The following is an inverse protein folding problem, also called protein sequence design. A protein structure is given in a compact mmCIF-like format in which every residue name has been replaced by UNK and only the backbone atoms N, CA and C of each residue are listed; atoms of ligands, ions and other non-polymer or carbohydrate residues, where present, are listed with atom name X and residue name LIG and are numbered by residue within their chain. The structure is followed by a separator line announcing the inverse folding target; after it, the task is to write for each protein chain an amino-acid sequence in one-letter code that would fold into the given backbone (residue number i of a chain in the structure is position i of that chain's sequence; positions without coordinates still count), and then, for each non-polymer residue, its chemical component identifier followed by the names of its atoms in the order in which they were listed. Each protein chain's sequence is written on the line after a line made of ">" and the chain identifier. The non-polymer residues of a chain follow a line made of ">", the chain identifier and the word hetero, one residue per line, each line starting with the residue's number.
data_IF_855700893007
#
_entry.id   IF_855700893007
#
_cell.length_a   1.000
_cell.length_b   1.000
_cell.length_c   1.000
_cell.angle_alpha   90.00
_cell.angle_beta   90.00
_cell.angle_gamma   90.00
#
_symmetry.space_group_name_H-M   'P 1'
#
loop_
_entity.id
_entity.type
_entity.pdbx_description
1 polymer ?
2 non-polymer ?
3 non-polymer ?
4 non-polymer ?
5 non-polymer ?
6 water ?
#
# COMPACT_ATOMS: atom_id res chain seq x y z
N UNK A 4 -17.73 0.26 -7.61
CA UNK A 4 -16.33 0.13 -7.21
C UNK A 4 -15.84 1.28 -6.32
N UNK A 5 -14.69 1.09 -5.68
CA UNK A 5 -14.07 2.14 -4.87
C UNK A 5 -13.36 3.10 -5.82
N UNK A 6 -13.41 4.39 -5.51
CA UNK A 6 -12.70 5.37 -6.32
C UNK A 6 -11.33 5.56 -5.67
N UNK A 7 -10.37 4.77 -6.13
CA UNK A 7 -9.02 4.84 -5.59
C UNK A 7 -8.29 6.08 -6.10
N UNK A 8 -7.21 6.43 -5.43
CA UNK A 8 -6.35 7.49 -5.90
C UNK A 8 -5.75 7.18 -7.25
N UNK A 9 -5.36 8.24 -7.96
CA UNK A 9 -4.69 8.14 -9.25
C UNK A 9 -5.58 8.40 -10.44
N UNK A 10 -6.84 8.77 -10.21
CA UNK A 10 -7.79 8.92 -11.32
C UNK A 10 -7.65 10.20 -12.10
N UNK A 11 -6.48 10.42 -12.70
CA UNK A 11 -6.25 11.65 -13.45
C UNK A 11 -7.09 11.70 -14.71
N UNK A 12 -7.33 10.55 -15.36
CA UNK A 12 -8.17 10.53 -16.56
C UNK A 12 -9.55 11.12 -16.27
N UNK A 13 -10.21 10.60 -15.23
CA UNK A 13 -11.53 11.11 -14.87
C UNK A 13 -11.47 12.57 -14.38
N UNK A 14 -10.46 12.92 -13.59
CA UNK A 14 -10.36 14.28 -13.08
C UNK A 14 -10.19 15.29 -14.22
N UNK A 15 -9.27 15.01 -15.14
CA UNK A 15 -9.07 15.88 -16.29
C UNK A 15 -10.31 15.94 -17.18
N UNK A 16 -11.06 14.85 -17.28
CA UNK A 16 -12.31 14.92 -18.04
C UNK A 16 -13.31 15.85 -17.35
N UNK A 17 -13.34 15.85 -16.01
CA UNK A 17 -14.37 16.59 -15.30
C UNK A 17 -14.00 18.06 -15.12
N UNK A 18 -12.72 18.34 -14.89
CA UNK A 18 -12.23 19.65 -14.52
C UNK A 18 -11.35 20.30 -15.59
N UNK A 19 -11.10 19.61 -16.70
CA UNK A 19 -10.33 20.18 -17.79
C UNK A 19 -8.84 19.98 -17.63
N UNK A 20 -8.11 20.46 -18.64
CA UNK A 20 -6.67 20.34 -18.69
C UNK A 20 -6.20 19.06 -19.35
N UNK A 21 -4.91 19.05 -19.71
CA UNK A 21 -4.29 17.81 -20.16
C UNK A 21 -3.74 17.03 -18.96
N UNK A 22 -3.90 15.70 -18.96
CA UNK A 22 -3.47 14.91 -17.80
C UNK A 22 -2.04 15.17 -17.35
N UNK A 23 -1.12 15.39 -18.28
CA UNK A 23 0.27 15.61 -17.90
C UNK A 23 0.48 16.98 -17.25
N UNK A 24 -0.46 17.90 -17.39
CA UNK A 24 -0.36 19.17 -16.69
C UNK A 24 -0.86 19.08 -15.27
N UNK A 25 -1.64 18.04 -14.94
CA UNK A 25 -2.14 17.87 -13.60
C UNK A 25 -1.01 17.52 -12.64
N UNK A 26 -1.16 17.98 -11.40
CA UNK A 26 -0.31 17.54 -10.31
C UNK A 26 -1.11 16.49 -9.54
N UNK A 27 -0.66 15.25 -9.57
CA UNK A 27 -1.40 14.14 -8.98
C UNK A 27 -0.84 13.90 -7.57
N UNK A 28 -1.60 14.31 -6.57
CA UNK A 28 -1.25 14.05 -5.18
C UNK A 28 -2.22 13.06 -4.53
N UNK A 29 -2.93 12.27 -5.34
CA UNK A 29 -3.98 11.42 -4.81
C UNK A 29 -3.54 9.99 -4.54
N UNK A 30 -2.26 9.67 -4.67
CA UNK A 30 -1.78 8.31 -4.42
C UNK A 30 -0.69 8.34 -3.36
N UNK A 31 -0.13 7.16 -3.09
CA UNK A 31 0.96 7.01 -2.15
C UNK A 31 2.23 6.55 -2.85
N UNK A 32 2.32 6.79 -4.17
CA UNK A 32 3.47 6.35 -4.96
C UNK A 32 4.62 7.35 -4.80
N UNK A 33 5.82 6.82 -4.64
CA UNK A 33 7.05 7.60 -4.75
C UNK A 33 7.00 8.48 -6.01
N UNK A 34 6.99 9.80 -5.89
CA UNK A 34 6.82 10.65 -7.07
C UNK A 34 8.05 10.70 -7.98
N UNK A 35 9.19 10.20 -7.52
CA UNK A 35 10.46 10.25 -8.26
C UNK A 35 10.87 8.82 -8.59
N UNK A 36 10.37 8.26 -9.68
CA UNK A 36 10.65 6.84 -9.97
C UNK A 36 12.15 6.59 -10.09
N UNK A 37 12.58 5.48 -9.49
CA UNK A 37 13.94 5.02 -9.64
C UNK A 37 14.26 4.78 -11.11
N UNK A 38 15.53 4.97 -11.49
CA UNK A 38 15.95 4.67 -12.85
C UNK A 38 15.74 3.19 -13.18
N UNK A 39 15.27 2.91 -14.39
CA UNK A 39 14.99 1.52 -14.79
C UNK A 39 16.27 0.72 -14.97
N UNK A 40 16.39 -0.44 -14.34
CA UNK A 40 17.49 -1.35 -14.69
C UNK A 40 17.28 -1.92 -16.08
N UNK A 41 18.34 -2.53 -16.59
CA UNK A 41 18.26 -3.19 -17.89
C UNK A 41 17.35 -4.41 -17.81
N UNK A 42 16.58 -4.61 -18.86
CA UNK A 42 15.74 -5.80 -19.03
C UNK A 42 16.14 -6.45 -20.34
N UNK A 43 16.90 -7.55 -20.29
CA UNK A 43 17.35 -8.20 -21.53
C UNK A 43 16.18 -8.65 -22.37
N UNK A 44 16.41 -8.70 -23.69
CA UNK A 44 15.36 -9.14 -24.62
C UNK A 44 14.76 -10.47 -24.20
N UNK A 45 15.59 -11.36 -23.65
CA UNK A 45 15.13 -12.67 -23.24
C UNK A 45 13.99 -12.56 -22.22
N UNK A 46 14.09 -11.61 -21.29
CA UNK A 46 13.07 -11.46 -20.25
C UNK A 46 11.77 -10.92 -20.83
N UNK A 47 11.83 -10.12 -21.90
CA UNK A 47 10.63 -9.68 -22.58
C UNK A 47 9.99 -10.79 -23.39
N UNK A 48 10.82 -11.66 -23.96
CA UNK A 48 10.39 -12.59 -25.01
C UNK A 48 9.79 -13.88 -24.46
N UNK A 49 10.41 -14.46 -23.43
CA UNK A 49 10.05 -15.78 -22.92
C UNK A 49 8.96 -15.70 -21.84
N UNK A 50 8.09 -16.70 -21.82
CA UNK A 50 7.29 -16.97 -20.64
C UNK A 50 8.21 -16.94 -19.42
N UNK A 51 7.80 -16.32 -18.32
CA UNK A 51 8.73 -16.10 -17.20
C UNK A 51 9.25 -17.42 -16.67
N UNK A 52 10.57 -17.59 -16.72
CA UNK A 52 11.26 -18.83 -16.39
C UNK A 52 11.39 -19.00 -14.89
N UNK A 53 11.51 -20.26 -14.46
CA UNK A 53 11.64 -20.52 -13.02
C UNK A 53 12.86 -19.81 -12.44
N UNK A 54 13.94 -19.71 -13.21
CA UNK A 54 15.14 -19.01 -12.72
C UNK A 54 14.87 -17.53 -12.49
N UNK A 55 14.13 -16.87 -13.40
CA UNK A 55 13.78 -15.47 -13.22
C UNK A 55 12.97 -15.27 -11.94
N UNK A 56 11.98 -16.15 -11.72
CA UNK A 56 11.20 -16.13 -10.50
C UNK A 56 12.11 -16.30 -9.28
N UNK A 57 12.94 -17.35 -9.29
CA UNK A 57 13.74 -17.66 -8.11
C UNK A 57 14.70 -16.52 -7.76
N UNK A 58 15.32 -15.90 -8.78
CA UNK A 58 16.18 -14.75 -8.54
C UNK A 58 15.39 -13.63 -7.85
N UNK A 59 14.19 -13.33 -8.35
CA UNK A 59 13.38 -12.31 -7.70
C UNK A 59 13.08 -12.69 -6.26
N UNK A 60 12.78 -13.95 -6.00
CA UNK A 60 12.42 -14.39 -4.65
C UNK A 60 13.59 -14.29 -3.69
N UNK A 61 14.81 -14.67 -4.12
CA UNK A 61 15.99 -14.53 -3.26
C UNK A 61 16.29 -13.07 -2.97
N UNK A 62 16.21 -12.22 -4.00
CA UNK A 62 16.41 -10.79 -3.77
C UNK A 62 15.38 -10.28 -2.76
N UNK A 63 14.12 -10.70 -2.88
CA UNK A 63 13.09 -10.23 -1.95
C UNK A 63 13.32 -10.77 -0.55
N UNK A 64 13.83 -12.00 -0.42
CA UNK A 64 14.09 -12.52 0.92
C UNK A 64 15.17 -11.69 1.61
N UNK A 65 16.21 -11.30 0.87
CA UNK A 65 17.25 -10.44 1.44
C UNK A 65 16.69 -9.07 1.78
N UNK A 66 15.94 -8.48 0.84
CA UNK A 66 15.51 -7.10 0.97
C UNK A 66 14.50 -6.93 2.11
N UNK A 67 13.55 -7.85 2.23
CA UNK A 67 12.55 -7.77 3.29
C UNK A 67 13.00 -8.43 4.60
N UNK A 68 14.22 -8.98 4.63
CA UNK A 68 14.78 -9.59 5.83
C UNK A 68 13.82 -10.63 6.42
N UNK A 69 13.59 -11.69 5.62
CA UNK A 69 12.54 -12.65 5.93
C UNK A 69 13.04 -13.87 6.68
N UNK A 70 14.30 -13.85 7.15
CA UNK A 70 14.86 -14.95 7.95
C UNK A 70 14.79 -16.27 7.21
N UNK A 71 15.16 -16.24 5.92
CA UNK A 71 15.24 -17.44 5.12
C UNK A 71 14.00 -17.81 4.32
N UNK A 72 12.84 -17.23 4.63
CA UNK A 72 11.62 -17.51 3.86
C UNK A 72 11.70 -16.83 2.51
N UNK A 73 11.44 -17.60 1.44
CA UNK A 73 11.43 -17.05 0.09
C UNK A 73 10.06 -16.46 -0.21
N UNK A 74 9.93 -15.14 -0.32
CA UNK A 74 8.61 -14.55 -0.59
C UNK A 74 8.10 -14.95 -1.97
N UNK A 75 6.79 -15.08 -2.07
CA UNK A 75 6.15 -15.43 -3.33
C UNK A 75 5.83 -14.17 -4.12
N UNK A 76 6.36 -14.02 -5.33
CA UNK A 76 5.96 -12.88 -6.18
C UNK A 76 4.53 -13.09 -6.67
N UNK A 77 3.76 -12.02 -6.66
CA UNK A 77 2.36 -12.06 -7.11
C UNK A 77 2.09 -10.84 -7.96
N UNK A 78 1.12 -10.93 -8.86
CA UNK A 78 0.97 -9.82 -9.83
C UNK A 78 0.19 -8.64 -9.24
N UNK A 79 0.75 -8.01 -8.22
CA UNK A 79 0.02 -6.96 -7.54
C UNK A 79 -0.72 -7.47 -6.33
N UNK A 80 -0.76 -6.64 -5.29
CA UNK A 80 -1.39 -7.03 -4.03
C UNK A 80 -2.87 -7.37 -4.19
N UNK A 81 -3.59 -6.66 -5.07
CA UNK A 81 -5.00 -6.97 -5.28
C UNK A 81 -5.22 -8.44 -5.64
N UNK A 82 -4.29 -9.02 -6.39
CA UNK A 82 -4.44 -10.40 -6.82
C UNK A 82 -4.43 -11.38 -5.65
N UNK A 83 -3.82 -11.04 -4.51
CA UNK A 83 -3.87 -11.96 -3.39
C UNK A 83 -4.93 -11.53 -2.38
N UNK A 84 -5.26 -10.24 -2.35
CA UNK A 84 -6.45 -9.82 -1.62
C UNK A 84 -7.65 -10.63 -2.10
N UNK A 85 -7.81 -10.74 -3.41
CA UNK A 85 -8.91 -11.49 -4.00
C UNK A 85 -8.85 -12.99 -3.73
N UNK A 86 -7.72 -13.51 -3.26
CA UNK A 86 -7.67 -14.90 -2.84
C UNK A 86 -7.91 -15.08 -1.36
N UNK A 87 -7.93 -14.00 -0.57
CA UNK A 87 -8.27 -14.17 0.86
C UNK A 87 -9.57 -14.94 1.12
N UNK A 88 -10.64 -14.81 0.31
CA UNK A 88 -11.82 -15.66 0.58
C UNK A 88 -11.52 -17.16 0.59
N UNK A 89 -10.46 -17.62 -0.06
CA UNK A 89 -10.13 -19.04 -0.05
C UNK A 89 -9.28 -19.45 1.14
N UNK A 90 -8.69 -18.49 1.83
CA UNK A 90 -7.81 -18.78 2.94
C UNK A 90 -8.47 -18.56 4.30
N UNK A 91 -9.37 -17.58 4.39
CA UNK A 91 -10.04 -17.30 5.66
C UNK A 91 -11.03 -18.40 6.00
N UNK A 92 -11.05 -18.89 7.24
CA UNK A 92 -12.08 -19.85 7.65
C UNK A 92 -13.48 -19.35 7.30
N UNK A 93 -14.23 -20.20 6.59
CA UNK A 93 -15.42 -19.74 5.87
C UNK A 93 -16.62 -19.48 6.79
N UNK A 94 -16.64 -20.06 7.98
CA UNK A 94 -17.74 -19.87 8.94
C UNK A 94 -17.32 -18.98 10.10
N UNK A 95 -16.38 -18.07 9.87
CA UNK A 95 -15.94 -17.16 10.90
C UNK A 95 -15.92 -15.73 10.35
N UNK A 96 -15.94 -14.78 11.27
CA UNK A 96 -15.88 -13.38 10.86
C UNK A 96 -14.45 -13.03 10.47
N UNK A 97 -14.31 -11.89 9.81
CA UNK A 97 -13.02 -11.28 9.52
C UNK A 97 -13.00 -9.95 10.26
N UNK A 98 -11.99 -9.73 11.10
CA UNK A 98 -11.79 -8.45 11.76
C UNK A 98 -10.79 -7.63 10.95
N UNK A 99 -11.16 -6.39 10.64
CA UNK A 99 -10.29 -5.48 9.89
C UNK A 99 -10.04 -4.22 10.73
N UNK A 100 -8.77 -3.96 11.05
CA UNK A 100 -8.39 -2.69 11.67
C UNK A 100 -8.57 -1.55 10.69
N UNK A 101 -9.42 -0.60 11.04
CA UNK A 101 -9.75 0.46 10.14
C UNK A 101 -9.94 1.78 10.85
N UNK A 102 -10.38 2.81 10.12
CA UNK A 102 -10.70 2.81 8.69
C UNK A 102 -9.45 2.57 7.87
N UNK A 103 -9.54 1.84 6.76
CA UNK A 103 -8.35 1.41 6.04
C UNK A 103 -8.70 1.25 4.57
N UNK A 104 -7.73 0.74 3.81
CA UNK A 104 -7.90 0.41 2.39
C UNK A 104 -9.13 -0.46 2.18
N UNK A 105 -10.04 0.00 1.33
CA UNK A 105 -11.35 -0.60 1.30
C UNK A 105 -11.48 -1.90 0.51
N UNK A 106 -10.42 -2.38 -0.13
CA UNK A 106 -10.58 -3.56 -0.98
C UNK A 106 -10.74 -4.83 -0.14
N UNK A 107 -10.16 -4.86 1.05
CA UNK A 107 -10.32 -6.02 1.92
C UNK A 107 -11.78 -6.28 2.24
N UNK A 108 -12.50 -5.25 2.69
CA UNK A 108 -13.91 -5.44 3.02
C UNK A 108 -14.73 -5.68 1.76
N UNK A 109 -14.45 -4.96 0.69
CA UNK A 109 -15.21 -5.16 -0.55
C UNK A 109 -15.11 -6.62 -1.02
N UNK A 110 -13.89 -7.15 -1.06
CA UNK A 110 -13.68 -8.51 -1.54
C UNK A 110 -14.29 -9.51 -0.57
N UNK A 111 -14.06 -9.35 0.75
CA UNK A 111 -14.52 -10.39 1.66
C UNK A 111 -16.04 -10.39 1.80
N UNK A 112 -16.68 -9.21 1.81
CA UNK A 112 -18.13 -9.16 1.87
C UNK A 112 -18.77 -9.67 0.58
N UNK A 113 -18.18 -9.36 -0.58
CA UNK A 113 -18.68 -9.96 -1.81
C UNK A 113 -18.66 -11.49 -1.74
N UNK A 114 -17.71 -12.07 -1.03
CA UNK A 114 -17.65 -13.52 -0.89
C UNK A 114 -18.51 -14.03 0.26
N UNK A 115 -19.33 -13.18 0.88
CA UNK A 115 -20.24 -13.65 1.92
C UNK A 115 -19.67 -13.70 3.31
N UNK A 116 -18.45 -13.20 3.55
CA UNK A 116 -17.92 -13.15 4.91
C UNK A 116 -18.54 -11.98 5.68
N UNK A 117 -18.69 -12.17 6.98
CA UNK A 117 -19.06 -11.09 7.89
C UNK A 117 -17.79 -10.37 8.31
N UNK A 118 -17.74 -9.06 8.06
CA UNK A 118 -16.56 -8.24 8.35
C UNK A 118 -16.88 -7.33 9.54
N UNK A 119 -16.07 -7.41 10.57
CA UNK A 119 -16.14 -6.52 11.72
C UNK A 119 -15.05 -5.46 11.58
N UNK A 120 -15.46 -4.19 11.56
CA UNK A 120 -14.53 -3.08 11.65
C UNK A 120 -14.08 -2.91 13.09
N UNK A 121 -12.77 -2.90 13.33
CA UNK A 121 -12.26 -2.73 14.68
C UNK A 121 -11.14 -1.69 14.66
N UNK A 122 -10.80 -1.19 15.86
CA UNK A 122 -9.70 -0.27 16.04
C UNK A 122 -8.68 -0.74 17.05
N UNK A 123 -9.01 -1.70 17.90
CA UNK A 123 -8.15 -2.14 18.99
C UNK A 123 -8.09 -3.65 19.02
N UNK A 124 -6.94 -4.17 19.43
CA UNK A 124 -6.81 -5.60 19.67
C UNK A 124 -7.84 -6.11 20.68
N UNK A 125 -8.37 -5.22 21.54
CA UNK A 125 -9.33 -5.62 22.56
C UNK A 125 -10.66 -6.07 21.99
N UNK A 126 -10.98 -5.68 20.76
CA UNK A 126 -12.21 -6.14 20.13
C UNK A 126 -12.07 -7.49 19.44
N UNK A 127 -10.90 -8.13 19.50
CA UNK A 127 -10.65 -9.37 18.77
C UNK A 127 -11.10 -10.59 19.58
N UNK A 128 -11.81 -11.51 18.92
CA UNK A 128 -12.33 -12.73 19.57
C UNK A 128 -11.96 -13.97 18.74
N UNK A 129 -12.37 -15.13 19.26
CA UNK A 129 -12.18 -16.38 18.53
C UNK A 129 -13.15 -16.50 17.35
N UNK A 130 -14.21 -15.69 17.33
CA UNK A 130 -15.06 -15.62 16.15
C UNK A 130 -14.34 -15.06 14.93
N UNK A 131 -13.14 -14.48 15.10
CA UNK A 131 -12.42 -13.84 14.00
C UNK A 131 -11.41 -14.84 13.47
N UNK A 132 -11.76 -15.52 12.37
CA UNK A 132 -10.82 -16.46 11.77
C UNK A 132 -9.69 -15.79 11.05
N UNK A 133 -9.89 -14.56 10.61
CA UNK A 133 -8.82 -13.77 10.01
C UNK A 133 -8.89 -12.36 10.58
N UNK A 134 -7.73 -11.83 10.94
CA UNK A 134 -7.57 -10.44 11.34
C UNK A 134 -6.65 -9.75 10.34
N UNK A 135 -7.04 -8.56 9.87
CA UNK A 135 -6.29 -7.83 8.86
C UNK A 135 -5.83 -6.49 9.43
N UNK A 136 -4.53 -6.20 9.34
CA UNK A 136 -3.99 -4.90 9.72
C UNK A 136 -3.13 -4.40 8.57
N UNK A 137 -3.42 -3.20 8.08
CA UNK A 137 -2.51 -2.50 7.19
C UNK A 137 -1.55 -1.70 8.06
N UNK A 138 -0.26 -1.98 7.94
CA UNK A 138 0.72 -1.46 8.89
C UNK A 138 1.97 -1.00 8.16
N UNK A 139 2.28 0.30 8.18
CA UNK A 139 1.45 1.38 8.77
C UNK A 139 0.19 1.57 7.95
N UNK A 140 -0.83 2.16 8.58
CA UNK A 140 -2.15 2.17 8.00
C UNK A 140 -2.25 3.13 6.83
N UNK A 141 -3.07 2.73 5.85
CA UNK A 141 -3.55 3.59 4.79
C UNK A 141 -5.02 3.83 5.09
N UNK A 142 -5.48 5.07 5.33
CA UNK A 142 -4.79 6.34 5.08
C UNK A 142 -4.28 7.10 6.32
N UNK A 143 -4.34 6.54 7.53
CA UNK A 143 -4.03 7.31 8.72
C UNK A 143 -2.55 7.25 9.08
N UNK A 144 -1.82 6.26 8.60
CA UNK A 144 -0.43 6.10 8.97
C UNK A 144 -0.20 5.48 10.33
N UNK A 145 -1.27 5.10 11.03
CA UNK A 145 -1.11 4.46 12.33
C UNK A 145 -0.18 3.26 12.23
N UNK A 146 0.75 3.17 13.19
CA UNK A 146 1.76 2.13 13.20
C UNK A 146 1.61 1.31 14.47
N UNK A 147 1.39 0.02 14.33
CA UNK A 147 1.52 -0.91 15.45
C UNK A 147 2.95 -1.43 15.47
N UNK A 148 3.49 -1.56 16.68
CA UNK A 148 4.84 -2.11 16.83
C UNK A 148 4.84 -3.61 16.54
N UNK A 149 5.97 -4.16 16.08
CA UNK A 149 6.07 -5.61 15.87
C UNK A 149 5.53 -6.44 17.03
N UNK A 150 5.80 -6.01 18.27
CA UNK A 150 5.42 -6.82 19.41
C UNK A 150 3.91 -6.84 19.62
N UNK A 151 3.22 -5.73 19.31
CA UNK A 151 1.77 -5.74 19.35
C UNK A 151 1.19 -6.68 18.30
N UNK A 152 1.77 -6.66 17.09
CA UNK A 152 1.30 -7.55 16.04
C UNK A 152 1.51 -9.01 16.42
N UNK A 153 2.69 -9.34 16.96
CA UNK A 153 2.93 -10.72 17.34
C UNK A 153 2.05 -11.16 18.49
N UNK A 154 1.72 -10.23 19.42
CA UNK A 154 0.78 -10.55 20.48
C UNK A 154 -0.62 -10.81 19.93
N UNK A 155 -1.04 -10.03 18.93
CA UNK A 155 -2.31 -10.31 18.26
C UNK A 155 -2.27 -11.70 17.62
N UNK A 156 -1.21 -11.99 16.87
CA UNK A 156 -1.11 -13.28 16.22
C UNK A 156 -1.18 -14.42 17.23
N UNK A 157 -0.43 -14.29 18.33
CA UNK A 157 -0.41 -15.36 19.33
C UNK A 157 -1.77 -15.56 19.95
N UNK A 158 -2.50 -14.48 20.23
CA UNK A 158 -3.83 -14.62 20.79
C UNK A 158 -4.79 -15.28 19.80
N UNK A 159 -4.71 -14.92 18.51
CA UNK A 159 -5.63 -15.55 17.55
C UNK A 159 -5.27 -17.02 17.31
N UNK A 160 -3.99 -17.36 17.40
CA UNK A 160 -3.56 -18.72 17.11
C UNK A 160 -4.26 -19.73 18.01
N UNK A 161 -4.57 -19.36 19.26
CA UNK A 161 -5.19 -20.28 20.19
C UNK A 161 -6.52 -20.82 19.66
N UNK A 162 -7.23 -20.04 18.87
CA UNK A 162 -8.47 -20.52 18.26
C UNK A 162 -8.30 -20.86 16.79
N UNK A 163 -7.06 -21.00 16.31
CA UNK A 163 -6.86 -21.25 14.90
C UNK A 163 -7.12 -20.07 13.99
N UNK A 164 -6.95 -18.84 14.49
CA UNK A 164 -7.11 -17.66 13.66
C UNK A 164 -5.81 -17.26 12.98
N UNK A 165 -5.94 -16.58 11.86
CA UNK A 165 -4.80 -16.06 11.11
C UNK A 165 -4.71 -14.54 11.31
N UNK A 166 -3.49 -14.02 11.17
CA UNK A 166 -3.24 -12.59 11.14
C UNK A 166 -2.57 -12.26 9.82
N UNK A 167 -3.19 -11.36 9.05
CA UNK A 167 -2.60 -10.78 7.85
C UNK A 167 -2.14 -9.36 8.14
N UNK A 168 -0.87 -9.08 7.86
CA UNK A 168 -0.32 -7.73 7.99
C UNK A 168 0.08 -7.26 6.59
N UNK A 169 -0.59 -6.23 6.11
CA UNK A 169 -0.28 -5.63 4.83
C UNK A 169 0.73 -4.49 5.06
N UNK A 170 1.99 -4.73 4.70
CA UNK A 170 3.09 -3.78 4.90
C UNK A 170 3.41 -3.02 3.62
N UNK A 171 2.35 -2.71 2.84
CA UNK A 171 2.49 -1.93 1.62
C UNK A 171 3.33 -0.67 1.82
N UNK A 172 3.17 0.03 2.95
CA UNK A 172 3.89 1.28 3.19
C UNK A 172 5.02 1.11 4.21
N UNK A 173 5.54 -0.10 4.34
CA UNK A 173 6.51 -0.36 5.39
C UNK A 173 7.96 -0.24 4.98
N UNK A 174 8.24 -0.01 3.70
CA UNK A 174 9.63 0.00 3.24
C UNK A 174 10.45 1.11 3.88
N UNK A 175 9.82 2.24 4.21
CA UNK A 175 10.52 3.32 4.90
C UNK A 175 10.77 3.01 6.36
N UNK A 176 10.01 2.08 6.93
CA UNK A 176 10.08 1.76 8.36
C UNK A 176 10.37 0.28 8.52
N UNK A 177 11.55 -0.19 8.11
CA UNK A 177 11.82 -1.63 8.18
C UNK A 177 11.84 -2.19 9.59
N UNK A 178 11.91 -1.33 10.61
CA UNK A 178 11.87 -1.79 11.99
C UNK A 178 10.46 -2.11 12.47
N UNK A 179 9.42 -1.74 11.73
CA UNK A 179 8.07 -2.17 12.07
C UNK A 179 7.72 -3.55 11.54
N UNK A 180 8.53 -4.11 10.64
CA UNK A 180 8.09 -5.26 9.86
C UNK A 180 8.08 -6.52 10.71
N UNK A 181 7.08 -7.37 10.48
CA UNK A 181 7.07 -8.72 11.06
C UNK A 181 7.32 -9.78 9.98
N UNK A 182 7.86 -9.35 8.83
CA UNK A 182 8.14 -10.26 7.72
C UNK A 182 9.20 -11.29 8.04
N UNK A 183 9.93 -11.14 9.13
CA UNK A 183 10.91 -12.11 9.57
C UNK A 183 10.37 -13.17 10.49
N UNK A 184 9.08 -13.15 10.80
CA UNK A 184 8.52 -13.98 11.85
C UNK A 184 7.55 -15.04 11.35
N UNK A 185 7.57 -15.37 10.05
CA UNK A 185 6.56 -16.29 9.53
C UNK A 185 6.72 -17.71 10.08
N UNK A 186 7.95 -18.21 10.13
CA UNK A 186 8.18 -19.57 10.63
C UNK A 186 7.90 -19.65 12.12
N UNK A 187 8.34 -18.67 12.90
CA UNK A 187 8.18 -18.74 14.33
C UNK A 187 6.74 -18.56 14.76
N UNK A 188 6.01 -17.70 14.04
CA UNK A 188 4.64 -17.40 14.45
C UNK A 188 3.67 -18.44 13.90
N UNK A 189 3.83 -18.87 12.65
CA UNK A 189 3.00 -19.93 12.09
C UNK A 189 1.67 -19.52 11.51
N UNK A 190 0.97 -18.56 12.12
CA UNK A 190 -0.33 -18.12 11.64
C UNK A 190 -0.30 -16.69 11.08
N UNK A 191 0.86 -16.28 10.57
CA UNK A 191 1.09 -14.90 10.14
C UNK A 191 1.34 -14.85 8.65
N UNK A 192 0.66 -13.93 7.97
CA UNK A 192 0.85 -13.69 6.55
C UNK A 192 1.15 -12.20 6.37
N UNK A 193 2.14 -11.89 5.53
CA UNK A 193 2.55 -10.52 5.26
C UNK A 193 2.46 -10.28 3.77
N UNK A 194 1.80 -9.18 3.39
CA UNK A 194 1.82 -8.66 2.02
C UNK A 194 2.80 -7.49 1.93
N UNK A 195 3.63 -7.50 0.89
CA UNK A 195 4.50 -6.38 0.55
C UNK A 195 4.17 -5.90 -0.86
N UNK A 196 4.33 -4.60 -1.08
CA UNK A 196 4.08 -3.95 -2.37
C UNK A 196 5.38 -3.44 -2.99
N UNK A 197 5.45 -3.48 -4.31
CA UNK A 197 6.64 -3.01 -5.00
C UNK A 197 6.50 -1.61 -5.56
N UNK A 198 5.34 -1.27 -6.12
CA UNK A 198 5.24 -0.04 -6.89
C UNK A 198 5.41 1.23 -6.07
N UNK A 199 4.90 1.25 -4.83
CA UNK A 199 4.85 2.50 -4.10
C UNK A 199 6.26 3.00 -3.76
N UNK A 200 7.02 2.19 -3.03
CA UNK A 200 8.34 2.63 -2.60
C UNK A 200 9.24 2.93 -3.81
N UNK A 201 9.20 2.08 -4.82
CA UNK A 201 10.13 2.26 -5.94
C UNK A 201 9.62 3.22 -6.99
N UNK A 202 8.38 3.68 -6.87
CA UNK A 202 7.85 4.62 -7.85
C UNK A 202 7.59 4.02 -9.21
N UNK A 203 7.29 2.72 -9.27
CA UNK A 203 7.07 2.04 -10.54
C UNK A 203 5.78 1.22 -10.44
N UNK A 204 4.68 1.91 -10.12
CA UNK A 204 3.39 1.26 -9.97
C UNK A 204 2.76 0.87 -11.29
N UNK A 205 3.36 1.25 -12.42
CA UNK A 205 2.94 0.71 -13.70
C UNK A 205 3.15 -0.79 -13.77
N UNK A 206 4.22 -1.29 -13.16
CA UNK A 206 4.37 -2.71 -12.96
C UNK A 206 3.39 -3.18 -11.89
N UNK A 207 2.89 -4.38 -12.03
CA UNK A 207 1.97 -4.94 -11.04
C UNK A 207 2.70 -6.07 -10.32
N UNK A 208 3.23 -5.76 -9.14
CA UNK A 208 4.09 -6.70 -8.44
C UNK A 208 3.94 -6.54 -6.93
N UNK A 209 3.72 -7.66 -6.25
CA UNK A 209 3.76 -7.71 -4.80
C UNK A 209 4.47 -8.98 -4.38
N UNK A 210 4.60 -9.15 -3.07
CA UNK A 210 5.20 -10.35 -2.52
C UNK A 210 4.39 -10.79 -1.31
N UNK A 211 4.34 -12.10 -1.10
CA UNK A 211 3.69 -12.69 0.07
C UNK A 211 4.74 -13.42 0.88
N UNK A 212 4.74 -13.19 2.19
CA UNK A 212 5.61 -13.89 3.12
C UNK A 212 4.70 -14.67 4.06
N UNK A 213 4.88 -16.00 4.10
CA UNK A 213 4.01 -16.89 4.84
C UNK A 213 4.73 -18.21 4.99
N UNK A 214 4.12 -19.14 5.72
CA UNK A 214 4.69 -20.48 5.77
C UNK A 214 4.55 -21.17 4.41
N UNK A 215 5.34 -22.22 4.20
CA UNK A 215 5.31 -22.92 2.92
C UNK A 215 3.94 -23.48 2.55
N UNK A 216 3.16 -24.10 3.45
CA UNK A 216 1.81 -24.53 3.03
C UNK A 216 0.98 -23.40 2.47
N UNK A 217 1.04 -22.22 3.09
CA UNK A 217 0.23 -21.10 2.64
C UNK A 217 0.76 -20.56 1.31
N UNK A 218 2.09 -20.43 1.19
CA UNK A 218 2.66 -19.95 -0.07
C UNK A 218 2.33 -20.91 -1.22
N UNK A 219 2.38 -22.22 -0.96
CA UNK A 219 2.05 -23.20 -1.99
C UNK A 219 0.59 -23.08 -2.39
N UNK A 220 -0.30 -22.81 -1.42
CA UNK A 220 -1.69 -22.53 -1.76
C UNK A 220 -1.82 -21.31 -2.66
N UNK A 221 -1.18 -20.20 -2.29
CA UNK A 221 -1.26 -18.99 -3.13
C UNK A 221 -0.71 -19.26 -4.54
N UNK A 222 0.44 -19.94 -4.62
CA UNK A 222 1.04 -20.25 -5.91
C UNK A 222 0.06 -21.01 -6.79
N UNK A 223 -0.55 -22.06 -6.23
CA UNK A 223 -1.48 -22.90 -6.97
C UNK A 223 -2.68 -22.09 -7.44
N UNK A 224 -3.25 -21.27 -6.54
CA UNK A 224 -4.40 -20.44 -6.90
C UNK A 224 -4.06 -19.42 -7.98
N UNK A 225 -2.83 -18.91 -8.02
CA UNK A 225 -2.52 -17.88 -9.00
C UNK A 225 -2.24 -18.44 -10.38
N UNK A 226 -1.79 -19.69 -10.46
CA UNK A 226 -1.57 -20.36 -11.72
C UNK A 226 -0.23 -20.01 -12.34
N UNK A 227 0.07 -20.60 -13.49
CA UNK A 227 1.38 -20.42 -14.11
C UNK A 227 1.59 -19.02 -14.70
N UNK A 228 2.84 -18.55 -14.65
CA UNK A 228 3.27 -17.32 -15.31
C UNK A 228 2.43 -16.12 -14.84
N UNK A 229 2.16 -16.03 -13.54
CA UNK A 229 1.27 -14.97 -13.08
C UNK A 229 1.94 -13.60 -13.13
N UNK A 230 3.26 -13.54 -12.96
CA UNK A 230 4.01 -12.29 -12.84
C UNK A 230 4.92 -12.11 -14.05
N UNK A 231 4.92 -10.89 -14.60
CA UNK A 231 5.65 -10.63 -15.83
C UNK A 231 7.17 -10.78 -15.62
N UNK A 232 7.85 -11.17 -16.70
CA UNK A 232 9.30 -11.29 -16.69
C UNK A 232 10.01 -9.96 -16.43
N UNK A 233 9.59 -8.90 -17.13
CA UNK A 233 10.17 -7.58 -16.81
C UNK A 233 10.03 -7.19 -15.35
N UNK A 234 8.86 -7.39 -14.76
CA UNK A 234 8.67 -7.04 -13.35
C UNK A 234 9.67 -7.77 -12.46
N UNK A 235 9.84 -9.08 -12.68
CA UNK A 235 10.73 -9.89 -11.85
C UNK A 235 12.20 -9.49 -12.05
N UNK A 236 12.59 -9.18 -13.29
CA UNK A 236 13.94 -8.71 -13.56
C UNK A 236 14.21 -7.38 -12.85
N UNK A 237 13.27 -6.45 -12.97
CA UNK A 237 13.44 -5.11 -12.43
C UNK A 237 13.51 -5.15 -10.92
N UNK A 238 12.63 -5.93 -10.28
CA UNK A 238 12.61 -5.95 -8.82
C UNK A 238 13.87 -6.60 -8.26
N UNK A 239 14.39 -7.65 -8.93
CA UNK A 239 15.66 -8.22 -8.50
C UNK A 239 16.77 -7.15 -8.52
N UNK A 240 16.92 -6.46 -9.66
CA UNK A 240 18.00 -5.48 -9.77
C UNK A 240 17.83 -4.36 -8.74
N UNK A 241 16.61 -3.84 -8.58
CA UNK A 241 16.42 -2.68 -7.71
C UNK A 241 16.50 -3.03 -6.24
N UNK A 242 16.06 -4.23 -5.85
CA UNK A 242 16.18 -4.62 -4.45
C UNK A 242 17.63 -4.91 -4.09
N UNK A 243 18.44 -5.29 -5.07
CA UNK A 243 19.85 -5.48 -4.76
C UNK A 243 20.64 -4.18 -4.78
N UNK A 244 20.08 -3.11 -5.34
CA UNK A 244 20.74 -1.81 -5.39
C UNK A 244 20.67 -1.03 -4.09
N UNK A 245 20.84 0.27 -4.21
CA UNK A 245 20.91 1.17 -3.05
C UNK A 245 19.53 1.71 -2.75
N UNK A 246 18.86 1.13 -1.76
CA UNK A 246 17.53 1.59 -1.41
C UNK A 246 17.56 2.70 -0.35
N UNK A 247 18.70 2.89 0.32
CA UNK A 247 18.85 4.00 1.26
C UNK A 247 18.67 5.34 0.58
N UNK A 248 19.25 5.52 -0.61
CA UNK A 248 19.09 6.77 -1.35
C UNK A 248 17.63 6.98 -1.75
N UNK A 249 16.93 5.91 -2.08
CA UNK A 249 15.51 6.03 -2.41
C UNK A 249 14.75 6.56 -1.21
N UNK A 250 14.99 5.96 -0.04
CA UNK A 250 14.31 6.40 1.18
C UNK A 250 14.62 7.85 1.51
N UNK A 251 15.89 8.25 1.38
CA UNK A 251 16.27 9.62 1.69
C UNK A 251 15.58 10.61 0.76
N UNK A 252 15.55 10.30 -0.54
CA UNK A 252 14.79 11.13 -1.47
C UNK A 252 13.34 11.28 -1.06
N UNK A 253 12.71 10.18 -0.65
CA UNK A 253 11.29 10.24 -0.26
C UNK A 253 11.13 11.18 0.93
N UNK A 254 11.98 11.03 1.95
CA UNK A 254 11.87 11.86 3.14
C UNK A 254 12.09 13.34 2.81
N UNK A 255 12.96 13.65 1.84
CA UNK A 255 13.12 15.05 1.42
C UNK A 255 11.82 15.58 0.82
N UNK A 256 11.19 14.80 -0.07
CA UNK A 256 9.93 15.24 -0.66
C UNK A 256 8.83 15.38 0.40
N UNK A 257 8.87 14.53 1.42
CA UNK A 257 7.88 14.59 2.50
C UNK A 257 8.08 15.83 3.37
N UNK A 258 9.34 16.21 3.61
CA UNK A 258 9.60 17.48 4.30
C UNK A 258 9.06 18.66 3.50
N UNK A 259 9.22 18.62 2.18
CA UNK A 259 8.67 19.68 1.35
C UNK A 259 7.16 19.76 1.42
N UNK A 260 6.49 18.59 1.44
CA UNK A 260 5.04 18.59 1.55
C UNK A 260 4.59 19.11 2.91
N UNK A 261 5.26 18.68 3.98
CA UNK A 261 4.94 19.19 5.32
C UNK A 261 5.01 20.70 5.36
N UNK A 262 6.10 21.27 4.82
CA UNK A 262 6.23 22.73 4.84
C UNK A 262 5.10 23.38 4.06
N UNK A 263 4.77 22.85 2.88
CA UNK A 263 3.67 23.44 2.11
C UNK A 263 2.36 23.42 2.91
N UNK A 264 2.03 22.27 3.49
CA UNK A 264 0.74 22.12 4.17
C UNK A 264 0.68 22.94 5.45
N UNK A 265 1.75 22.89 6.25
CA UNK A 265 1.81 23.67 7.48
C UNK A 265 1.73 25.17 7.18
N UNK A 266 2.51 25.63 6.20
CA UNK A 266 2.50 27.03 5.84
C UNK A 266 1.19 27.49 5.25
N UNK A 267 0.32 26.57 4.85
CA UNK A 267 -1.01 26.93 4.38
C UNK A 267 -2.04 26.90 5.50
N UNK A 268 -1.63 26.55 6.71
CA UNK A 268 -2.56 26.52 7.83
C UNK A 268 -3.37 25.25 7.96
N UNK A 269 -3.02 24.20 7.24
CA UNK A 269 -3.76 22.95 7.33
C UNK A 269 -3.29 22.11 8.52
N UNK A 270 -4.20 21.31 9.05
CA UNK A 270 -3.93 20.46 10.21
C UNK A 270 -3.58 19.04 9.74
N UNK A 271 -2.30 18.68 9.81
CA UNK A 271 -1.86 17.32 9.55
C UNK A 271 -2.14 16.43 10.76
N UNK A 272 -2.86 15.32 10.56
CA UNK A 272 -3.21 14.41 11.64
C UNK A 272 -2.60 13.03 11.50
N UNK A 273 -1.90 12.75 10.41
CA UNK A 273 -1.26 11.45 10.27
C UNK A 273 -0.51 11.39 8.96
N UNK A 274 0.10 10.24 8.72
CA UNK A 274 0.71 9.99 7.43
C UNK A 274 1.85 9.02 7.56
N UNK A 275 2.53 8.84 6.42
CA UNK A 275 3.74 8.03 6.31
C UNK A 275 4.74 8.84 5.50
N UNK A 276 5.87 8.23 5.18
CA UNK A 276 6.81 8.89 4.31
C UNK A 276 6.23 9.25 2.96
N UNK A 277 5.22 8.52 2.50
CA UNK A 277 4.69 8.68 1.15
C UNK A 277 3.39 9.47 1.07
N UNK A 278 2.78 9.87 2.19
CA UNK A 278 1.57 10.68 2.12
C UNK A 278 1.29 11.29 3.49
N UNK A 279 0.43 12.31 3.47
CA UNK A 279 0.00 13.03 4.66
C UNK A 279 -1.52 12.96 4.72
N UNK A 280 -2.06 12.72 5.91
CA UNK A 280 -3.49 12.84 6.15
C UNK A 280 -3.77 14.21 6.78
N UNK A 281 -4.66 14.96 6.18
CA UNK A 281 -5.05 16.30 6.63
C UNK A 281 -6.48 16.21 7.10
N UNK A 282 -6.78 16.87 8.21
CA UNK A 282 -8.16 17.08 8.62
C UNK A 282 -8.55 18.53 8.40
N UNK A 283 -9.71 18.75 7.80
CA UNK A 283 -10.21 20.06 7.56
C UNK A 283 -11.73 19.96 7.52
N UNK A 284 -12.45 20.90 8.14
CA UNK A 284 -13.92 20.77 8.18
C UNK A 284 -14.59 20.79 6.82
N UNK A 285 -13.97 21.36 5.77
CA UNK A 285 -14.53 21.32 4.43
C UNK A 285 -13.60 20.57 3.48
N UNK A 286 -13.07 19.43 3.93
CA UNK A 286 -12.08 18.69 3.13
C UNK A 286 -12.61 18.35 1.74
N UNK A 287 -13.84 17.87 1.64
CA UNK A 287 -14.37 17.53 0.31
C UNK A 287 -14.37 18.74 -0.60
N UNK A 288 -14.79 19.89 -0.08
CA UNK A 288 -14.76 21.11 -0.88
C UNK A 288 -13.33 21.52 -1.21
N UNK A 289 -12.37 21.30 -0.29
CA UNK A 289 -10.97 21.56 -0.62
C UNK A 289 -10.52 20.70 -1.79
N UNK A 290 -10.88 19.41 -1.77
CA UNK A 290 -10.53 18.51 -2.86
C UNK A 290 -11.08 19.03 -4.18
N UNK A 291 -12.34 19.47 -4.19
CA UNK A 291 -12.93 20.01 -5.43
C UNK A 291 -12.21 21.27 -5.90
N UNK A 292 -11.88 22.17 -4.97
CA UNK A 292 -11.20 23.40 -5.38
C UNK A 292 -9.79 23.11 -5.91
N UNK A 293 -9.07 22.20 -5.26
CA UNK A 293 -7.78 21.80 -5.80
C UNK A 293 -7.93 21.20 -7.20
N UNK A 294 -8.97 20.38 -7.42
CA UNK A 294 -9.23 19.88 -8.76
C UNK A 294 -9.39 21.02 -9.76
N UNK A 295 -10.09 22.09 -9.35
CA UNK A 295 -10.21 23.25 -10.24
C UNK A 295 -8.86 23.87 -10.54
N UNK A 296 -7.90 23.74 -9.64
CA UNK A 296 -6.52 24.11 -9.96
C UNK A 296 -5.72 22.97 -10.64
N UNK A 297 -6.39 21.89 -11.02
CA UNK A 297 -5.75 20.73 -11.67
C UNK A 297 -4.71 20.08 -10.76
N UNK A 298 -5.04 20.01 -9.47
CA UNK A 298 -4.27 19.25 -8.49
C UNK A 298 -5.22 18.21 -7.91
N UNK A 299 -4.89 16.94 -8.06
CA UNK A 299 -5.75 15.87 -7.59
C UNK A 299 -5.29 15.39 -6.22
N UNK A 300 -6.23 15.29 -5.29
CA UNK A 300 -5.96 14.73 -3.97
C UNK A 300 -7.06 13.72 -3.66
N UNK A 301 -6.85 12.92 -2.62
CA UNK A 301 -7.73 11.81 -2.29
C UNK A 301 -8.68 12.22 -1.17
N UNK A 302 -9.99 12.14 -1.43
CA UNK A 302 -10.99 12.26 -0.37
C UNK A 302 -11.70 10.92 -0.16
N UNK A 303 -12.45 10.83 0.94
CA UNK A 303 -13.07 9.58 1.38
C UNK A 303 -14.53 9.83 1.75
N UNK A 304 -15.43 9.04 1.13
CA UNK A 304 -16.86 9.19 1.43
C UNK A 304 -17.15 8.89 2.89
N UNK A 305 -16.38 8.02 3.53
CA UNK A 305 -16.62 7.72 4.94
C UNK A 305 -16.02 8.76 5.90
N UNK A 306 -15.21 9.70 5.41
CA UNK A 306 -14.54 10.67 6.30
C UNK A 306 -14.55 12.01 5.60
N UNK A 307 -15.67 12.74 5.67
CA UNK A 307 -15.81 13.98 4.91
C UNK A 307 -14.82 15.09 5.32
N UNK A 308 -14.16 14.97 6.48
CA UNK A 308 -13.17 15.95 6.88
C UNK A 308 -11.73 15.48 6.65
N UNK A 309 -11.53 14.37 5.94
CA UNK A 309 -10.19 13.85 5.67
C UNK A 309 -9.76 14.13 4.24
N UNK A 310 -8.49 14.45 4.06
CA UNK A 310 -7.89 14.62 2.74
C UNK A 310 -6.52 13.98 2.78
N UNK A 311 -6.23 13.02 1.90
CA UNK A 311 -4.91 12.42 1.85
C UNK A 311 -4.13 13.05 0.70
N UNK A 312 -2.94 13.55 1.00
CA UNK A 312 -2.12 14.28 0.04
C UNK A 312 -0.81 13.52 -0.13
N UNK A 313 -0.55 13.08 -1.36
CA UNK A 313 0.71 12.43 -1.67
C UNK A 313 1.80 13.46 -1.96
N UNK A 314 3.00 12.93 -2.19
CA UNK A 314 4.16 13.78 -2.41
C UNK A 314 4.14 14.39 -3.80
N UNK A 315 4.67 15.61 -3.90
CA UNK A 315 4.94 16.23 -5.17
C UNK A 315 6.34 15.83 -5.63
N UNK A 316 6.61 15.87 -6.94
CA UNK A 316 7.93 15.39 -7.42
C UNK A 316 9.07 16.35 -7.15
N UNK A 317 8.79 17.64 -6.96
CA UNK A 317 9.86 18.62 -6.75
C UNK A 317 9.30 19.82 -5.99
N UNK A 318 10.21 20.73 -5.62
CA UNK A 318 9.81 21.91 -4.84
C UNK A 318 8.83 22.79 -5.60
N UNK A 319 8.92 22.81 -6.93
CA UNK A 319 7.95 23.55 -7.73
C UNK A 319 6.54 22.99 -7.57
N UNK A 320 6.41 21.67 -7.40
CA UNK A 320 5.10 21.09 -7.12
C UNK A 320 4.59 21.45 -5.73
N UNK A 321 5.48 21.44 -4.74
CA UNK A 321 5.12 21.91 -3.40
C UNK A 321 4.55 23.32 -3.46
N UNK A 322 5.23 24.20 -4.20
CA UNK A 322 4.81 25.59 -4.29
C UNK A 322 3.53 25.74 -5.11
N UNK A 323 3.35 24.90 -6.14
CA UNK A 323 2.07 24.88 -6.86
C UNK A 323 0.92 24.55 -5.91
N UNK A 324 1.11 23.56 -5.05
CA UNK A 324 0.06 23.22 -4.10
C UNK A 324 -0.21 24.37 -3.13
N UNK A 325 0.87 24.93 -2.57
CA UNK A 325 0.72 26.03 -1.60
C UNK A 325 0.00 27.21 -2.24
N UNK A 326 0.33 27.54 -3.48
CA UNK A 326 -0.30 28.67 -4.13
C UNK A 326 -1.76 28.40 -4.41
N UNK A 327 -2.10 27.17 -4.82
CA UNK A 327 -3.51 26.83 -5.02
C UNK A 327 -4.30 26.97 -3.73
N UNK A 328 -3.69 26.56 -2.61
CA UNK A 328 -4.36 26.72 -1.31
C UNK A 328 -4.55 28.19 -0.97
N UNK A 329 -3.52 29.00 -1.23
CA UNK A 329 -3.56 30.41 -0.85
C UNK A 329 -4.55 31.20 -1.69
N UNK A 330 -4.79 30.79 -2.94
CA UNK A 330 -5.61 31.58 -3.86
C UNK A 330 -7.01 31.01 -4.06
N UNK A 331 -7.35 29.96 -3.32
CA UNK A 331 -8.60 29.24 -3.50
C UNK A 331 -9.81 30.11 -3.13
N UNK A 332 -10.89 29.96 -3.91
CA UNK A 332 -12.12 30.71 -3.68
C UNK A 332 -12.90 30.13 -2.50
N UNK A 333 -13.94 30.86 -2.09
CA UNK A 333 -14.76 30.51 -0.93
C UNK A 333 -15.03 29.01 -0.86
N UNK A 334 -14.87 28.46 0.34
CA UNK A 334 -15.22 27.06 0.58
C UNK A 334 -16.69 26.93 0.97
N UNK A 335 -17.55 27.33 0.03
CA UNK A 335 -18.98 27.06 0.04
C UNK A 335 -19.39 26.71 -1.39
N UNK A 336 -20.57 26.14 -1.54
CA UNK A 336 -21.01 25.68 -2.88
C UNK A 336 -21.70 26.76 -3.72
X LIG B 1 -2.09 -1.14 -4.39
X LIG B 1 -1.54 -1.96 -5.41
X LIG B 1 -2.16 0.33 -4.94
X LIG B 1 -0.90 0.91 -5.11
X LIG B 1 -3.06 1.14 -3.94
X LIG B 1 -2.46 1.11 -2.66
X LIG C 1 -14.00 2.45 6.48
X LIG C 1 -14.02 2.37 7.87
X LIG C 1 -13.43 1.11 5.91
X LIG C 1 -12.11 0.84 6.32
X LIG C 1 -13.58 1.25 4.37
X LIG C 1 -12.42 1.86 3.89
X LIG D 1 6.82 -22.68 -4.48
X LIG D 1 6.38 -21.57 -5.19
X LIG D 1 5.70 -22.98 -3.50
X LIG D 1 5.90 -24.18 -2.82
X LIG D 1 5.62 -21.72 -2.59
X LIG D 1 6.89 -21.52 -2.01
X LIG E 1 6.10 16.72 12.53
X LIG E 1 6.76 17.66 11.63
X LIG E 1 5.37 15.71 11.76
X LIG E 1 5.16 17.45 13.39
X LIG E 1 7.12 16.08 13.35
X LIG F 1 -6.19 4.24 -2.38
X LIG F 1 -5.15 4.06 -1.35
X LIG F 1 -7.46 3.79 -1.84
X LIG F 1 -6.32 5.63 -2.80
X LIG F 1 -5.72 3.48 -3.52
X LIG G 1 1.74 -1.47 -5.63
X LIG G 1 2.39 -0.55 -4.69
X LIG G 1 0.76 -2.31 -4.97
X LIG G 1 1.09 -0.70 -6.67
X LIG G 1 2.80 -2.33 -6.17
X LIG H 1 -13.92 5.91 -0.97
X LIG H 1 -14.13 7.36 -0.96
X LIG H 1 -14.79 5.30 0.02
X LIG H 1 -14.23 5.43 -2.33
X LIG H 1 -12.56 5.53 -0.59
X LIG I 1 20.06 -8.08 -24.43
X LIG I 1 20.85 -7.69 -25.59
X LIG I 1 20.84 -7.90 -23.21
X LIG I 1 18.85 -7.26 -24.42
X LIG I 1 19.67 -9.48 -24.54
X LIG J 1 -17.95 13.46 -6.39
X LIG J 1 -16.66 14.17 -6.41
X LIG J 1 -18.05 12.65 -5.17
X LIG J 1 -19.04 14.43 -6.40
X LIG J 1 -18.04 12.60 -7.56
X LIG K 1 3.59 11.50 10.61
X LIG K 1 4.22 12.79 10.93
X LIG K 1 2.18 11.50 10.98
X LIG K 1 3.73 11.24 9.17
X LIG K 1 4.26 10.43 11.36
X LIG L 1 13.57 25.08 -7.00
X LIG L 1 14.48 26.02 -7.65
X LIG L 1 13.33 25.53 -5.63
X LIG L 1 12.32 25.04 -7.74
X LIG L 1 14.18 23.76 -6.97
X LIG M 1 -22.41 25.66 2.14
X LIG M 1 -21.86 26.49 3.21
X LIG M 1 -23.43 24.78 2.68
X LIG M 1 -23.00 26.52 1.12
X LIG M 1 -21.36 24.84 1.54
X LIG N 1 17.05 -12.04 7.05
X LIG O 1 -2.74 0.19 0.77
X LIG P 1 -9.81 21.90 -21.04
X LIG Q 1 8.93 -15.55 16.14
X LIG R 1 4.93 -5.83 -17.13
#
# INVERSE_FOLDING_TARGET
>A
MSAPIVHGGGITEAAARYGGRPEDWLDLSTGINPCPVALPAVPERAWHRLPDRQTVDDARSAAADYYRTNGVLPLPVPGTQSVIQLLPRLAPANRHVAIFGPTYGEYARVLEAAGFAVDRVADADALTAEHGLVIVVNPNNPTGRALAPAELLAIAARQKASGGLLLVDEAFGDLEPQLSVAGHASGQGNLIVFRSFGKFFGLAGLRLGFVVATEPVLASFADWLGPWAVSGPALTISKALMQGDTKAIAAGILERRAGLDAALDGAGLNRIGGTGLFVLVEHPRAALLQERLCEAHILTRKFDYAPTWLRVGLAPDAAGDRRLADALARMELLEHHHHHH
>B hetero
1 GOL C1 O1 C2 O2 C3 O3
>C hetero
1 GOL C1 O1 C2 O2 C3 O3
>D hetero
1 GOL C1 O1 C2 O2 C3 O3
>E hetero
1 SO4 S O1 O2 O3 O4
>F hetero
1 SO4 S O1 O2 O3 O4
>G hetero
1 SO4 S O1 O2 O3 O4
>H hetero
1 SO4 S O1 O2 O3 O4
>I hetero
1 SO4 S O1 O2 O3 O4
>J hetero
1 SO4 S O1 O2 O3 O4
>K hetero
1 SO4 S O1 O2 O3 O4
>L hetero
1 SO4 S O1 O2 O3 O4
>M hetero
1 SO4 S O1 O2 O3 O4
>N hetero
1 CL CL
>O hetero
1 CL CL
>P hetero
1 CL CL
>Q hetero
1 CL CL
>R hetero
1 NA NA
#
